data_IF_184770559269
#
_entry.id   IF_184770559269
#
_cell.length_a   1.000
_cell.length_b   1.000
_cell.length_c   1.000
_cell.angle_alpha   90.00
_cell.angle_beta   90.00
_cell.angle_gamma   90.00
#
_symmetry.space_group_name_H-M   'P 1'
#
loop_
_entity.id
_entity.type
_entity.pdbx_description
1 polymer ?
#
# COMPACT_ATOMS: atom_id res chain seq x y z
N UNK A 1 7.72 9.86 24.55
CA UNK A 1 6.24 10.22 24.79
C UNK A 1 5.87 8.78 23.79
N UNK A 2 5.60 8.17 24.15
CA UNK A 2 5.21 6.49 24.14
C UNK A 2 3.85 7.17 23.17
N UNK A 3 3.58 7.42 21.97
CA UNK A 3 2.10 7.64 21.03
C UNK A 3 1.35 6.29 20.92
N UNK A 4 0.07 6.28 22.21
CA UNK A 4 0.03 4.75 21.76
C UNK A 4 -1.10 4.83 20.68
N UNK A 5 -1.19 3.99 19.81
CA UNK A 5 -2.17 4.03 18.18
C UNK A 5 -3.54 3.77 18.92
N UNK A 6 -3.62 5.03 18.07
CA UNK A 6 -4.99 5.57 18.92
C UNK A 6 -6.39 5.09 17.46
N UNK A 7 -6.52 3.66 18.20
CA UNK A 7 -8.10 3.01 17.30
C UNK A 7 -8.91 4.00 17.67
N UNK A 8 -9.02 4.66 16.24
CA UNK A 8 -10.40 5.29 16.08
C UNK A 8 -11.66 3.90 16.28
N UNK A 9 -12.50 3.91 17.14
CA UNK A 9 -13.66 2.81 16.71
C UNK A 9 -14.83 3.84 16.06
N UNK A 10 -14.46 3.51 15.11
CA UNK A 10 -15.33 4.58 14.08
C UNK A 10 -16.45 3.72 13.94
N UNK A 11 -17.15 4.27 15.09
CA UNK A 11 -18.70 4.00 15.42
C UNK A 11 -19.69 4.52 14.37
N UNK A 12 -19.63 3.28 13.64
CA UNK A 12 -20.76 3.27 12.43
C UNK A 12 -20.00 2.44 11.07
N UNK A 13 -18.40 2.63 10.62
CA UNK A 13 -18.21 1.92 9.55
C UNK A 13 -17.87 0.76 9.66
N UNK A 14 -18.30 -0.29 8.78
CA UNK A 14 -17.90 -1.59 8.31
C UNK A 14 -17.24 -1.82 7.42
N UNK A 15 -15.93 -2.02 8.30
CA UNK A 15 -14.74 -2.91 7.54
C UNK A 15 -14.95 -3.85 6.67
N UNK A 16 -14.81 -3.79 5.72
CA UNK A 16 -15.14 -5.22 4.93
C UNK A 16 -13.83 -7.15 5.38
N UNK A 17 -14.81 -7.81 5.66
CA UNK A 17 -14.34 -9.08 5.97
C UNK A 17 -12.86 -9.57 5.35
N UNK A 18 -11.52 -9.71 6.20
CA UNK A 18 -10.99 -9.86 5.78
C UNK A 18 -9.85 -7.92 5.10
N UNK A 19 -10.66 -7.28 5.04
CA UNK A 19 -9.45 -6.06 5.48
C UNK A 19 -9.35 -5.45 6.75
N UNK A 20 -7.74 -5.36 7.17
CA UNK A 20 -7.47 -4.81 8.33
C UNK A 20 -6.95 -3.52 8.22
N UNK A 21 -7.28 -2.40 9.27
CA UNK A 21 -6.82 -0.58 8.74
C UNK A 21 -5.91 -0.25 9.78
N UNK A 22 -4.56 -0.03 10.12
CA UNK A 22 -4.13 0.56 10.81
C UNK A 22 -3.41 1.84 10.02
N UNK A 23 -3.75 3.16 11.54
CA UNK A 23 -3.28 4.38 10.78
C UNK A 23 -3.07 5.54 12.23
N UNK A 24 -1.95 5.99 12.13
CA UNK A 24 -2.12 7.04 12.33
C UNK A 24 -1.60 8.91 12.08
N UNK A 25 -2.00 8.94 13.17
CA UNK A 25 -2.61 10.55 12.74
C UNK A 25 -1.98 11.73 11.51
N UNK A 26 -0.49 11.57 11.25
CA UNK A 26 0.06 11.97 10.19
C UNK A 26 0.09 10.95 8.97
N UNK A 27 -0.45 10.00 9.19
CA UNK A 27 -1.05 9.04 7.85
C UNK A 27 0.51 8.30 7.11
N UNK A 28 1.77 8.04 8.21
CA UNK A 28 2.72 7.51 7.82
C UNK A 28 2.83 6.23 8.60
N UNK A 29 3.71 5.22 7.64
CA UNK A 29 4.14 4.25 8.45
C UNK A 29 5.13 4.28 9.82
N UNK A 30 5.22 4.19 11.22
CA UNK A 30 6.24 4.40 11.83
C UNK A 30 6.67 2.96 12.78
N UNK A 31 7.36 2.86 13.49
CA UNK A 31 8.06 1.91 14.11
C UNK A 31 7.09 1.37 15.44
N UNK A 32 5.97 1.69 15.56
CA UNK A 32 5.15 1.35 16.21
C UNK A 32 3.98 0.65 15.73
N UNK A 33 3.12 0.99 14.41
CA UNK A 33 2.78 0.51 13.77
C UNK A 33 3.20 -0.93 13.35
N UNK A 34 4.56 -0.80 12.88
CA UNK A 34 5.50 -1.75 12.02
C UNK A 34 5.65 -2.86 12.85
N UNK A 35 5.45 -2.59 14.48
CA UNK A 35 5.77 -3.37 15.48
C UNK A 35 4.59 -4.56 15.51
N UNK A 36 3.24 -3.63 15.34
CA UNK A 36 2.19 -4.55 15.47
C UNK A 36 1.41 -5.11 13.63
N UNK A 37 1.88 -5.03 12.62
CA UNK A 37 2.30 -5.53 12.00
C UNK A 37 2.71 -6.89 11.91
N UNK A 38 4.03 -6.73 12.50
CA UNK A 38 4.64 -7.84 12.78
C UNK A 38 4.27 -9.00 13.81
N UNK A 39 3.39 -8.40 14.62
CA UNK A 39 2.43 -9.16 15.65
C UNK A 39 1.44 -10.00 14.61
N UNK A 40 0.80 -9.53 14.01
CA UNK A 40 -0.47 -9.71 13.16
C UNK A 40 0.44 -10.59 11.89
N UNK A 41 1.53 -10.76 11.83
CA UNK A 41 2.30 -11.66 10.61
C UNK A 41 2.22 -13.41 11.37
N UNK A 42 3.08 -12.60 12.57
CA UNK A 42 3.07 -13.93 12.81
C UNK A 42 2.02 -14.85 13.82
N UNK A 43 1.09 -14.17 14.66
CA UNK A 43 -0.01 -15.15 14.80
C UNK A 43 -0.57 -15.39 13.22
N UNK A 44 -0.90 -14.53 11.80
CA UNK A 44 -1.81 -15.12 10.58
C UNK A 44 -0.53 -16.33 9.92
N UNK A 45 0.49 -16.30 10.62
CA UNK A 45 1.44 -17.58 9.77
C UNK A 45 1.10 -18.47 10.71
N UNK A 46 1.13 -18.32 12.13
CA UNK A 46 1.51 -19.65 13.07
C UNK A 46 0.14 -20.20 12.94
N UNK A 47 -0.82 -19.71 13.09
CA UNK A 47 -1.98 -20.09 12.32
C UNK A 47 -2.18 -21.05 11.80
N UNK A 48 -1.90 -20.71 10.32
CA UNK A 48 -2.00 -21.23 9.29
C UNK A 48 -1.29 -22.57 9.22
N UNK A 49 0.26 -22.53 9.70
CA UNK A 49 0.80 -23.64 8.99
C UNK A 49 0.84 -25.04 10.21
N UNK A 50 0.70 -24.87 11.43
CA UNK A 50 0.68 -25.62 12.71
C UNK A 50 2.10 -26.30 12.47
N UNK A 51 3.04 -25.30 11.90
CA UNK A 51 4.23 -26.41 12.31
C UNK A 51 5.30 -25.20 11.58
N UNK A 52 6.14 -25.02 12.65
CA UNK A 52 7.34 -24.19 12.39
C UNK A 52 8.02 -24.22 11.08
N UNK A 53 7.78 -23.39 9.83
CA UNK A 53 8.52 -23.55 8.38
C UNK A 53 9.21 -21.68 8.68
N UNK A 54 10.58 -21.74 8.09
CA UNK A 54 11.22 -20.37 7.66
C UNK A 54 10.44 -19.56 7.60
N UNK A 55 10.57 -18.48 8.03
CA UNK A 55 9.60 -17.53 7.32
C UNK A 55 10.73 -15.88 7.00
N UNK A 56 10.57 -15.63 5.66
CA UNK A 56 11.43 -14.61 5.12
C UNK A 56 10.58 -13.54 5.22
N UNK A 57 11.01 -12.35 5.60
CA UNK A 57 10.29 -10.74 5.13
C UNK A 57 11.12 -10.18 4.43
N UNK A 58 10.40 -9.46 2.77
CA UNK A 58 11.57 -8.80 2.14
C UNK A 58 10.72 -7.09 2.30
N UNK A 59 11.57 -6.33 2.66
CA UNK A 59 10.99 -5.03 2.31
C UNK A 59 11.98 -4.46 1.82
N UNK A 60 11.44 -2.82 1.72
CA UNK A 60 13.08 -1.88 0.93
C UNK A 60 13.25 -0.93 2.70
N UNK A 61 14.55 -0.77 1.87
CA UNK A 61 15.14 0.30 3.19
C UNK A 61 14.72 1.54 3.53
N UNK A 62 13.19 1.73 3.67
CA UNK A 62 12.38 2.53 4.19
C UNK A 62 13.55 3.48 5.69
N UNK A 63 13.26 4.16 6.30
CA UNK A 63 13.92 4.35 7.68
C UNK A 63 13.26 3.64 8.78
N UNK A 64 11.95 4.10 8.45
CA UNK A 64 11.37 3.49 9.78
C UNK A 64 11.27 1.70 9.89
N UNK A 65 11.68 1.18 8.88
CA UNK A 65 11.91 -0.50 8.89
C UNK A 65 12.73 -1.16 8.97
N UNK A 66 14.05 -0.15 9.29
CA UNK A 66 14.88 -0.42 9.58
C UNK A 66 15.60 -0.23 11.03
N UNK A 67 14.55 0.28 12.13
CA UNK A 67 15.03 0.75 13.34
C UNK A 67 14.79 -0.66 13.92
N UNK A 68 15.49 -0.34 15.36
CA UNK A 68 16.16 -1.48 15.90
C UNK A 68 15.14 -2.23 16.29
N UNK A 69 14.27 -1.41 17.09
CA UNK A 69 12.83 -2.64 17.45
C UNK A 69 12.11 -3.10 16.62
N UNK A 70 11.69 -2.86 15.47
CA UNK A 70 11.39 -3.83 14.56
C UNK A 70 11.95 -5.09 13.77
N UNK A 71 13.46 -4.71 14.09
CA UNK A 71 14.51 -5.92 13.71
C UNK A 71 14.08 -6.72 14.51
N UNK A 72 14.78 -6.20 15.93
CA UNK A 72 14.36 -6.89 17.51
C UNK A 72 13.48 -8.06 17.25
N UNK A 73 11.95 -7.28 16.50
CA UNK A 73 10.64 -7.98 16.98
C UNK A 73 10.91 -9.30 16.04
N UNK A 74 11.12 -9.11 14.54
CA UNK A 74 11.28 -10.38 13.75
C UNK A 74 12.26 -11.20 13.85
N UNK A 75 13.05 -11.05 14.79
CA UNK A 75 14.12 -11.86 14.86
C UNK A 75 13.47 -12.52 15.75
N UNK A 76 13.06 -12.46 16.95
CA UNK A 76 11.74 -12.75 17.95
C UNK A 76 11.50 -13.60 17.40
N UNK A 77 10.32 -13.26 16.76
CA UNK A 77 8.91 -14.34 15.96
C UNK A 77 9.81 -14.95 15.12
N UNK A 78 11.26 -15.29 14.40
CA UNK A 78 12.01 -16.58 13.70
C UNK A 78 11.91 -15.68 12.41
N UNK A 79 11.83 -14.45 12.02
CA UNK A 79 11.56 -14.06 10.50
C UNK A 79 13.09 -13.78 10.28
N UNK A 80 13.42 -14.35 8.89
CA UNK A 80 15.07 -13.74 8.21
C UNK A 80 14.28 -12.59 7.83
N UNK A 81 15.00 -11.85 7.73
CA UNK A 81 15.13 -9.85 6.81
C UNK A 81 16.22 -10.14 5.95
N UNK A 82 15.08 -9.58 4.89
CA UNK A 82 16.03 -9.23 3.87
C UNK A 82 15.63 -7.23 3.53
N UNK A 83 16.39 -6.54 3.15
CA UNK A 83 16.51 -5.13 3.12
C UNK A 83 16.68 -5.61 1.86
N UNK A 84 15.66 -5.12 0.77
CA UNK A 84 16.08 -4.35 -0.57
C UNK A 84 16.80 -3.02 -0.92
N UNK A 85 18.06 -2.94 -1.57
CA UNK A 85 18.62 -1.68 -1.56
C UNK A 85 18.21 -0.90 -2.43
N UNK A 86 18.66 0.45 -1.98
CA UNK A 86 17.83 1.88 -2.16
C UNK A 86 18.09 1.41 -3.97
N UNK A 87 17.11 2.39 -4.75
CA UNK A 87 17.20 1.95 -5.90
C UNK A 87 16.50 0.64 -6.89
N UNK A 88 16.55 -0.36 -6.13
CA UNK A 88 16.96 -1.50 -6.35
C UNK A 88 14.92 -2.08 -6.65
N UNK A 89 13.96 -1.13 -5.79
CA UNK A 89 12.23 -1.69 -5.59
C UNK A 89 11.73 -2.05 -6.83
N UNK A 90 12.16 -1.40 -7.58
CA UNK A 90 11.39 -1.48 -9.24
C UNK A 90 11.73 -2.74 -9.72
N UNK A 91 12.96 -3.23 -9.04
CA UNK A 91 12.94 -4.88 -9.89
C UNK A 91 12.68 -5.94 -8.85
N UNK A 92 13.33 -5.70 -7.42
CA UNK A 92 13.33 -6.76 -6.25
C UNK A 92 12.12 -6.94 -5.43
N UNK A 93 10.97 -5.79 -5.62
CA UNK A 93 10.13 -5.79 -5.05
C UNK A 93 8.50 -6.05 -5.48
N UNK A 94 8.04 -7.13 -5.26
CA UNK A 94 7.03 -8.23 -6.02
C UNK A 94 6.15 -7.07 -6.12
N UNK A 95 5.76 -6.21 -5.09
CA UNK A 95 4.51 -5.74 -5.36
C UNK A 95 5.15 -4.31 -5.70
N UNK A 96 5.95 -4.11 -6.47
CA UNK A 96 6.45 -2.81 -7.08
C UNK A 96 6.45 -3.40 -8.91
N UNK A 97 6.90 -4.55 -9.07
CA UNK A 97 7.24 -5.38 -10.11
C UNK A 97 5.93 -5.77 -10.59
N UNK A 98 4.87 -6.05 -10.23
CA UNK A 98 3.53 -6.02 -10.60
C UNK A 98 2.36 -5.97 -10.37
N UNK A 99 2.07 -6.12 -8.89
CA UNK A 99 1.10 -6.50 -8.24
C UNK A 99 0.24 -4.36 -7.93
N UNK A 100 1.19 -3.59 -7.78
CA UNK A 100 1.15 -2.48 -7.70
C UNK A 100 0.26 -1.80 -8.58
N UNK A 101 0.81 -2.05 -9.91
CA UNK A 101 0.12 -1.67 -11.35
C UNK A 101 -1.04 -2.10 -11.06
N UNK A 102 -1.22 -3.61 -11.75
CA UNK A 102 -3.30 -3.54 -11.20
C UNK A 102 -4.19 -3.68 -10.19
N UNK A 103 -3.44 -3.06 -8.91
CA UNK A 103 -3.97 -3.08 -7.64
C UNK A 103 -4.55 -1.38 -7.59
N UNK A 104 -3.55 -0.19 -8.72
CA UNK A 104 -3.92 1.06 -8.83
C UNK A 104 -4.51 0.87 -9.79
N UNK A 105 -4.73 -0.10 -11.39
CA UNK A 105 -5.76 0.02 -12.11
C UNK A 105 -7.78 -0.10 -11.63
N UNK A 106 -7.28 -1.24 -10.64
CA UNK A 106 -8.45 -1.63 -10.33
C UNK A 106 -9.22 -0.58 -9.32
N UNK A 107 -8.10 -0.35 -8.24
CA UNK A 107 -8.53 0.99 -7.71
C UNK A 107 -8.96 2.23 -8.49
N UNK A 108 -8.34 2.38 -9.36
CA UNK A 108 -8.73 3.56 -10.21
C UNK A 108 -10.32 3.50 -10.87
N UNK A 109 -10.48 2.05 -11.28
CA UNK A 109 -11.57 1.90 -11.99
C UNK A 109 -12.81 1.62 -10.78
N UNK A 110 -12.80 1.15 -9.46
CA UNK A 110 -13.71 1.45 -8.35
C UNK A 110 -13.89 2.79 -8.10
N UNK A 111 -13.23 3.26 -8.50
CA UNK A 111 -13.16 5.29 -7.94
C UNK A 111 -13.91 5.74 -9.00
N UNK A 112 -13.82 5.49 -10.26
CA UNK A 112 -14.51 5.96 -11.63
C UNK A 112 -16.53 5.37 -11.62
N UNK A 113 -16.52 4.23 -11.45
CA UNK A 113 -18.34 3.96 -11.20
C UNK A 113 -18.29 4.22 -10.01
N UNK A 114 -17.90 4.54 -8.55
CA UNK A 114 -18.45 5.36 -7.40
C UNK A 114 -18.35 6.68 -8.02
N UNK A 115 -17.70 7.37 -8.67
CA UNK A 115 -18.30 8.67 -9.38
C UNK A 115 -19.47 8.82 -10.10
N UNK A 116 -19.84 7.65 -11.13
CA UNK A 116 -20.47 7.45 -12.06
C UNK A 116 -21.52 7.76 -11.23
N UNK A 117 -21.65 6.54 -10.59
CA UNK A 117 -22.76 6.30 -9.72
C UNK A 117 -23.79 7.32 -8.89
N UNK A 118 -22.94 9.19 -8.89
CA UNK A 118 -23.33 9.90 -8.50
C UNK A 118 -22.79 9.84 -6.66
N UNK A 119 -21.80 9.72 -6.41
CA UNK A 119 -21.06 9.32 -5.35
C UNK A 119 -20.43 10.70 -4.82
N UNK A 120 -19.77 11.04 -6.06
CA UNK A 120 -19.29 12.55 -5.46
C UNK A 120 -20.68 13.83 -5.96
N UNK A 121 -21.42 13.43 -5.48
CA UNK A 121 -22.21 14.76 -5.17
C UNK A 121 -21.62 16.16 -4.48
N UNK A 122 -22.02 17.26 -5.42
CA UNK A 122 -21.38 18.65 -5.03
C UNK A 122 -21.69 18.81 -3.64
N UNK A 123 -21.10 19.74 -2.40
CA UNK A 123 -20.89 20.00 -1.51
C UNK A 123 -21.68 21.26 -1.51
N UNK A 124 -22.52 21.77 -0.91
CA UNK A 124 -22.99 23.26 -0.24
C UNK A 124 -21.68 24.10 -0.96
N UNK A 125 -20.29 24.34 -1.06
CA UNK A 125 -19.50 24.62 -0.91
C UNK A 125 -19.08 24.78 -2.81
N UNK A 126 -19.56 23.42 -3.20
CA UNK A 126 -18.79 23.55 -4.71
C UNK A 126 -18.10 22.60 -4.89
N UNK A 127 -17.36 22.11 -3.73
CA UNK A 127 -16.29 20.75 -3.91
C UNK A 127 -17.22 19.70 -4.23
N UNK A 128 -16.52 18.42 -4.64
CA UNK A 128 -16.66 16.91 -4.95
C UNK A 128 -16.57 16.64 -3.50
N UNK A 129 -17.98 15.97 -2.62
CA UNK A 129 -18.11 14.57 -1.72
C UNK A 129 -16.86 13.80 -1.35
N UNK A 130 -16.20 13.71 -0.56
CA UNK A 130 -15.52 12.88 -0.45
C UNK A 130 -15.77 11.30 0.25
N UNK A 131 -15.27 10.66 -0.83
CA UNK A 131 -15.96 9.01 -0.37
C UNK A 131 -15.51 8.62 1.21
N UNK A 132 -16.44 8.06 1.47
CA UNK A 132 -16.18 7.24 2.80
C UNK A 132 -15.47 6.62 3.22
N UNK A 133 -15.35 6.21 4.42
CA UNK A 133 -13.68 5.04 4.45
C UNK A 133 -14.15 3.82 4.37
N UNK A 134 -15.65 3.50 4.69
CA UNK A 134 -16.40 2.07 4.44
C UNK A 134 -16.02 2.01 2.70
N UNK A 135 -16.68 3.09 1.71
CA UNK A 135 -16.59 2.93 0.33
C UNK A 135 -14.91 2.48 0.29
N UNK A 136 -13.77 3.35 0.52
CA UNK A 136 -12.51 3.00 -0.16
C UNK A 136 -12.03 1.59 0.58
N UNK A 137 -12.42 0.85 1.68
CA UNK A 137 -12.30 -0.25 2.41
C UNK A 137 -12.73 -1.68 1.24
N UNK A 138 -14.05 -1.42 0.88
CA UNK A 138 -14.66 -1.87 -0.05
C UNK A 138 -13.91 -1.55 -1.17
N UNK A 139 -13.58 -0.77 -1.90
CA UNK A 139 -12.68 -0.42 -2.90
C UNK A 139 -11.04 -1.20 -3.00
N UNK A 140 -10.45 -1.13 -1.59
CA UNK A 140 -9.37 -2.12 -1.34
C UNK A 140 -9.57 -3.17 -1.20
N UNK A 141 -10.58 -3.99 -0.89
CA UNK A 141 -11.01 -5.63 -0.86
C UNK A 141 -11.24 -5.66 -2.62
N UNK A 142 -12.03 -5.40 -2.94
CA UNK A 142 -12.53 -5.81 -4.31
C UNK A 142 -11.14 -5.52 -5.37
N UNK A 143 -10.53 -4.60 -5.05
CA UNK A 143 -9.40 -4.34 -5.85
C UNK A 143 -8.18 -5.33 -5.57
N UNK A 144 -7.67 -5.34 -4.83
CA UNK A 144 -7.05 -6.90 -4.23
C UNK A 144 -7.69 -8.35 -4.62
N UNK A 145 -8.61 -8.73 -4.66
CA UNK A 145 -9.46 -9.76 -4.88
C UNK A 145 -9.58 -10.24 -6.02
N UNK A 146 -9.40 -9.08 -7.15
CA UNK A 146 -9.12 -9.09 -8.74
C UNK A 146 -7.92 -9.53 -8.99
N UNK A 147 -7.31 -9.63 -8.62
CA UNK A 147 -5.82 -9.74 -8.51
C UNK A 147 -5.31 -11.31 -8.77
N UNK A 148 -4.87 -11.94 -10.01
CA UNK A 148 -5.08 -13.20 -9.63
C UNK A 148 -3.67 -14.04 -8.78
N UNK A 149 -4.12 -15.19 -8.35
CA UNK A 149 -2.83 -15.54 -7.17
C UNK A 149 -1.52 -15.86 -8.31
N UNK A 150 -1.82 -15.95 -9.30
CA UNK A 150 -0.73 -16.37 -10.70
C UNK A 150 0.18 -15.26 -10.38
N UNK A 151 0.11 -13.85 -10.83
CA UNK A 151 0.30 -12.66 -10.65
C UNK A 151 1.43 -12.62 -9.19
N UNK A 152 0.79 -12.66 -8.37
CA UNK A 152 1.31 -13.12 -7.25
C UNK A 152 2.92 -14.05 -7.23
N UNK A 153 2.32 -14.87 -7.57
CA UNK A 153 3.62 -16.10 -7.83
C UNK A 153 4.51 -15.23 -8.39
N UNK A 154 4.06 -15.73 -10.04
CA UNK A 154 5.13 -14.65 -10.70
C UNK A 154 6.09 -13.68 -10.40
N UNK A 155 5.55 -12.61 -9.60
CA UNK A 155 6.24 -11.36 -9.57
C UNK A 155 7.14 -11.49 -8.41
N UNK A 156 6.89 -12.94 -7.41
CA UNK A 156 7.93 -13.23 -6.14
C UNK A 156 8.93 -14.16 -6.90
N UNK A 157 8.81 -14.67 -8.36
CA UNK A 157 9.85 -15.21 -9.28
C UNK A 157 10.33 -14.22 -9.84
N UNK A 158 9.97 -13.09 -10.75
CA UNK A 158 10.79 -12.39 -11.38
C UNK A 158 11.53 -11.69 -10.67
N UNK A 159 11.23 -11.07 -9.00
CA UNK A 159 12.39 -10.73 -8.09
C UNK A 159 13.43 -11.83 -7.40
N UNK A 160 13.47 -12.82 -8.12
CA UNK A 160 14.40 -14.03 -7.68
C UNK A 160 14.26 -14.62 -6.56
N UNK A 161 12.74 -14.45 -5.80
CA UNK A 161 12.22 -14.85 -4.70
C UNK A 161 11.33 -16.27 -5.01
N UNK A 162 12.11 -17.08 -5.07
CA UNK A 162 11.93 -18.39 -4.91
C UNK A 162 12.43 -19.88 -4.03
N UNK A 163 11.63 -20.52 -4.13
CA UNK A 163 12.12 -21.79 -3.30
C UNK A 163 13.51 -22.51 -4.65
N UNK A 164 13.14 -22.62 -5.29
CA UNK A 164 13.79 -23.06 -6.61
C UNK A 164 15.25 -22.34 -6.62
N UNK A 165 16.08 -23.03 -7.10
CA UNK A 165 17.57 -22.21 -7.48
C UNK A 165 17.61 -21.67 -8.90
N UNK A 166 16.43 -22.53 -10.07
CA UNK A 166 16.69 -22.49 -11.26
C UNK A 166 15.96 -21.80 -12.20
N UNK A 167 14.41 -21.83 -11.91
CA UNK A 167 13.42 -20.74 -12.09
C UNK A 167 13.64 -19.67 -12.52
N UNK A 168 14.67 -19.00 -13.43
CA UNK A 168 14.03 -17.55 -13.58
C UNK A 168 13.30 -17.70 -14.84
N UNK A 169 12.27 -17.73 -14.45
CA UNK A 169 10.88 -17.17 -15.65
C UNK A 169 11.06 -16.13 -15.72
N UNK A 170 10.79 -15.33 -17.22
CA UNK A 170 11.57 -13.98 -17.64
C UNK A 170 8.93 -13.31 -17.53
N UNK A 171 8.61 -12.37 -17.19
CA UNK A 171 7.42 -11.96 -17.10
C UNK A 171 6.91 -11.86 -17.82
N UNK A 172 5.69 -12.30 -18.65
CA UNK A 172 5.45 -11.70 -19.71
C UNK A 172 4.72 -10.57 -19.45
N UNK A 173 5.34 -9.60 -19.91
CA UNK A 173 4.77 -8.03 -19.55
C UNK A 173 3.38 -7.58 -20.19
N UNK A 174 2.97 -8.32 -21.72
CA UNK A 174 1.90 -8.55 -21.86
C UNK A 174 0.90 -8.79 -21.32
N UNK A 175 0.73 -9.79 -20.06
CA UNK A 175 -0.32 -9.62 -19.22
C UNK A 175 -0.73 -8.26 -18.58
N UNK A 176 -0.07 -7.85 -18.19
CA UNK A 176 -0.17 -5.95 -17.83
C UNK A 176 -0.74 -5.27 -18.51
N UNK A 177 -0.42 -5.32 -19.98
CA UNK A 177 -0.81 -4.43 -20.50
C UNK A 177 -2.05 -4.33 -21.35
N UNK A 178 -3.18 -5.95 -21.05
CA UNK A 178 -4.47 -5.73 -21.56
C UNK A 178 -5.24 -5.06 -20.44
N UNK A 179 -4.70 -4.27 -19.54
CA UNK A 179 -5.14 -3.73 -18.68
C UNK A 179 -5.48 -1.85 -19.19
N UNK A 180 -4.44 -1.77 -20.19
CA UNK A 180 -4.28 0.07 -20.14
C UNK A 180 -4.73 0.19 -21.34
N UNK A 181 -5.59 -0.60 -22.52
CA UNK A 181 -5.64 -0.72 -23.92
C UNK A 181 -6.64 -0.37 -24.12
N UNK A 182 -7.48 0.35 -22.64
CA UNK A 182 -9.19 1.40 -22.74
C UNK A 182 -9.18 2.53 -22.00
N UNK A 183 -7.95 3.61 -22.35
CA UNK A 183 -7.89 4.86 -21.36
C UNK A 183 -7.02 5.92 -22.27
N UNK A 184 -7.20 5.68 -23.86
CA UNK A 184 -6.55 7.08 -24.42
C UNK A 184 -7.68 8.44 -24.13
N UNK A 185 -6.73 8.93 -23.70
CA UNK A 185 -6.66 10.52 -24.06
C UNK A 185 -7.98 11.13 -23.20
N UNK A 186 -7.95 11.94 -22.20
CA UNK A 186 -8.25 13.25 -22.16
C UNK A 186 -7.08 14.25 -21.41
N UNK A 187 -6.04 14.54 -22.55
CA UNK A 187 -5.17 15.50 -22.80
C UNK A 187 -6.16 17.05 -21.55
N UNK A 188 -5.63 17.88 -20.56
CA UNK A 188 -5.45 18.80 -20.69
C UNK A 188 -4.32 19.49 -19.73
N UNK A 189 -3.06 19.51 -20.10
CA UNK A 189 -2.10 20.49 -19.86
C UNK A 189 -2.41 21.79 -20.57
N UNK A 190 -2.97 22.51 -19.61
CA UNK A 190 -2.89 24.27 -19.10
C UNK A 190 -3.36 24.40 -18.20
N UNK A 191 -2.49 24.54 -16.96
CA UNK A 191 -1.96 25.31 -15.83
C UNK A 191 -0.63 25.57 -15.41
N UNK A 192 0.18 26.00 -16.43
CA UNK A 192 1.25 26.90 -15.51
C UNK A 192 1.00 28.52 -15.07
N UNK A 193 1.24 28.34 -13.74
CA UNK A 193 2.01 30.07 -13.22
C UNK A 193 0.94 30.71 -13.52
N UNK A 194 0.92 31.05 -12.22
CA UNK A 194 1.08 32.72 -11.24
C UNK A 194 0.58 32.48 -9.71
N UNK A 195 0.72 32.48 -8.79
CA UNK A 195 1.26 33.67 -7.21
C UNK A 195 2.43 33.25 -7.01
N UNK A 196 3.28 33.89 -7.04
CA UNK A 196 4.55 34.08 -6.01
C UNK A 196 4.13 34.88 -5.23
N UNK A 197 4.36 34.15 -3.63
CA UNK A 197 3.91 34.80 -2.41
C UNK A 197 5.33 34.93 -1.76
N UNK A 198 6.51 35.70 -2.13
CA UNK A 198 7.23 36.26 -1.11
C UNK A 198 6.41 37.53 -0.74
N UNK A 199 6.97 37.55 0.84
CA UNK A 199 6.85 38.59 1.47
C UNK A 199 5.10 39.01 2.74
N UNK A 200 5.68 38.14 4.15
CA UNK A 200 4.82 38.48 4.82
C UNK A 200 6.20 38.63 6.31
N UNK A 201 7.18 39.32 6.51
CA UNK A 201 7.07 39.82 7.75
C UNK A 201 6.62 39.65 8.77
N UNK A 202 6.79 38.83 9.70
CA UNK A 202 6.13 38.99 11.27
C UNK A 202 7.45 39.03 12.57
N UNK A 203 7.40 40.38 12.58
CA UNK A 203 8.11 41.34 12.96
C UNK A 203 8.15 40.71 14.78
N UNK A 204 9.61 40.68 15.22
CA UNK A 204 9.83 40.66 16.41
C UNK A 204 9.41 41.84 17.17
N UNK A 205 9.02 41.60 18.69
CA UNK A 205 8.87 42.88 19.31
C UNK A 205 8.36 41.75 21.01
N UNK A 206 10.09 42.27 21.51
CA UNK A 206 10.04 42.03 22.29
C UNK A 206 9.31 41.29 24.14
#
# INVERSE_FOLDING_TARGET
MDETPVWFDMAGDKIPLGVIVWFQEKGWMDSVLMNQYVDYLSDEVDNRTRIRTPKLMVYDSFREHLEKSVKEKFHDYEFDLTVIPGGLTSLCQPLNVAINKLFKANLREEWHWWMAAGGAGQITKGNLQRAKFDDVCGWVKRSWDRIPNKIIINSFKTCGISNALDDVEEFDEEIIDISDDNLEDASDDNLKDDISCDNLDIGINK
#
